data_IF_816776926350
#
_entry.id   IF_816776926350
#
_cell.length_a   1.000
_cell.length_b   1.000
_cell.length_c   1.000
_cell.angle_alpha   90.00
_cell.angle_beta   90.00
_cell.angle_gamma   90.00
#
_symmetry.space_group_name_H-M   'P 1'
#
loop_
_entity.id
_entity.type
_entity.pdbx_description
1 polymer ?
#
# COMPACT_ATOMS: atom_id res chain seq x y z
N UNK A 1 65.51 44.66 -17.25
CA UNK A 1 65.39 43.57 -16.56
C UNK A 1 63.66 43.73 -16.25
N UNK A 2 62.93 43.10 -16.68
CA UNK A 2 61.49 43.27 -16.63
C UNK A 2 61.19 41.92 -16.14
N UNK A 3 59.95 41.96 -14.65
CA UNK A 3 60.05 40.87 -13.53
C UNK A 3 58.87 39.93 -14.05
N UNK A 4 58.80 38.81 -13.96
CA UNK A 4 57.76 37.70 -14.19
C UNK A 4 56.59 38.34 -14.06
N UNK A 5 55.61 38.28 -14.91
CA UNK A 5 54.46 38.36 -15.05
C UNK A 5 53.41 36.50 -15.58
N UNK A 6 53.43 35.86 -14.79
CA UNK A 6 53.33 34.28 -15.04
C UNK A 6 52.71 33.57 -13.98
N UNK A 7 51.65 33.97 -13.12
CA UNK A 7 51.07 33.03 -12.02
C UNK A 7 49.44 33.34 -12.28
N UNK A 8 49.06 33.09 -13.39
CA UNK A 8 47.43 33.38 -13.32
C UNK A 8 46.67 32.63 -14.26
N UNK A 9 47.17 31.51 -14.51
CA UNK A 9 46.62 30.65 -15.53
C UNK A 9 46.55 29.01 -15.14
N UNK A 10 46.63 28.99 -14.00
CA UNK A 10 45.95 27.64 -13.07
C UNK A 10 45.35 27.17 -11.99
N UNK A 11 44.16 28.42 -11.88
CA UNK A 11 43.38 28.34 -11.51
C UNK A 11 41.73 27.46 -11.95
N UNK A 12 41.84 27.91 -13.01
CA UNK A 12 40.59 27.96 -13.84
C UNK A 12 40.55 26.78 -14.61
N UNK A 13 40.87 24.96 -14.12
CA UNK A 13 40.69 23.55 -14.37
C UNK A 13 39.61 22.89 -13.68
N UNK A 14 39.94 23.57 -12.35
CA UNK A 14 39.13 22.50 -11.05
C UNK A 14 37.24 22.87 -11.46
N UNK A 15 36.94 23.61 -11.97
CA UNK A 15 35.41 24.22 -11.43
C UNK A 15 34.04 23.55 -13.09
N UNK A 16 34.62 22.71 -13.26
CA UNK A 16 34.44 22.09 -14.41
C UNK A 16 33.95 20.45 -14.56
N UNK A 17 34.04 20.06 -12.96
CA UNK A 17 33.96 18.63 -12.61
C UNK A 17 32.62 18.20 -12.02
N UNK A 18 32.09 19.54 -11.80
CA UNK A 18 30.41 18.58 -11.11
C UNK A 18 29.65 18.87 -12.38
N UNK A 19 29.74 18.29 -13.08
CA UNK A 19 28.55 17.63 -13.92
C UNK A 19 27.59 17.01 -13.24
N UNK A 20 26.84 16.73 -12.31
CA UNK A 20 26.30 16.04 -11.36
C UNK A 20 25.90 14.69 -11.85
N UNK A 21 26.37 13.78 -11.20
CA UNK A 21 26.36 12.59 -11.62
C UNK A 21 24.61 12.32 -11.52
N UNK A 22 23.89 12.00 -13.09
CA UNK A 22 22.80 11.81 -13.30
C UNK A 22 22.51 10.37 -13.26
N UNK A 23 21.87 10.49 -12.10
CA UNK A 23 21.47 8.83 -11.64
C UNK A 23 20.06 8.85 -12.34
N UNK A 24 19.88 7.67 -12.98
CA UNK A 24 18.60 6.86 -13.35
C UNK A 24 17.75 6.31 -12.63
N UNK A 25 16.26 6.78 -12.97
CA UNK A 25 15.50 6.07 -12.19
C UNK A 25 15.26 4.22 -12.54
N UNK A 26 15.87 3.08 -12.39
CA UNK A 26 15.76 1.92 -12.47
C UNK A 26 14.34 1.25 -12.09
N UNK A 27 13.97 1.53 -10.75
CA UNK A 27 12.53 0.67 -10.08
C UNK A 27 12.33 1.41 -9.45
N UNK A 28 10.97 1.32 -9.17
CA UNK A 28 10.46 2.09 -8.18
C UNK A 28 9.52 0.71 -7.50
N UNK A 29 9.32 0.30 -5.98
CA UNK A 29 8.88 -0.62 -5.39
C UNK A 29 8.00 0.37 -4.34
N UNK A 30 6.59 -0.73 -4.27
CA UNK A 30 5.90 -0.83 -2.97
C UNK A 30 5.96 -1.42 -2.02
N UNK A 31 5.51 -0.94 -0.83
CA UNK A 31 5.16 -1.59 0.32
C UNK A 31 4.03 -0.53 1.10
N UNK A 32 3.40 -1.26 2.30
CA UNK A 32 2.52 -0.96 3.55
C UNK A 32 3.25 -0.89 4.80
N UNK A 33 2.95 -0.15 5.96
CA UNK A 33 3.29 -0.21 6.99
C UNK A 33 2.00 0.07 7.87
N UNK A 34 1.34 -1.32 8.03
CA UNK A 34 -0.32 -0.90 9.08
C UNK A 34 -0.06 -0.16 10.25
N UNK A 35 -0.78 0.68 10.57
CA UNK A 35 -1.31 0.95 12.04
C UNK A 35 -0.99 0.24 13.28
N UNK A 36 0.52 0.27 13.94
CA UNK A 36 0.80 -0.57 14.96
C UNK A 36 1.53 -1.73 14.78
N UNK A 37 1.81 -1.14 13.55
CA UNK A 37 3.75 -2.26 13.35
C UNK A 37 4.69 -1.36 13.00
N UNK A 38 5.93 -2.01 13.40
CA UNK A 38 7.12 -1.61 12.89
C UNK A 38 7.82 -2.11 11.32
N UNK A 39 7.37 -2.80 10.77
CA UNK A 39 7.48 -3.79 9.25
C UNK A 39 6.91 -3.48 8.11
N UNK A 40 7.79 -2.88 7.62
CA UNK A 40 7.05 -2.53 5.95
C UNK A 40 6.55 -4.25 5.84
N UNK A 41 5.11 -4.30 4.94
CA UNK A 41 4.21 -5.36 4.53
C UNK A 41 4.59 -5.18 2.86
N UNK A 42 5.29 -6.44 2.15
CA UNK A 42 5.79 -6.16 1.04
C UNK A 42 4.53 -7.50 -0.03
N UNK A 43 3.85 -7.03 -1.02
CA UNK A 43 2.99 -8.18 -1.66
C UNK A 43 1.43 -7.86 -1.31
N UNK A 44 1.41 -8.28 0.66
CA UNK A 44 0.03 -8.43 0.57
C UNK A 44 -0.16 -7.84 2.25
N UNK A 45 -1.45 -6.58 2.47
CA UNK A 45 -1.64 -6.15 3.35
C UNK A 45 -2.86 -6.34 3.87
N UNK A 46 -3.58 -6.57 5.26
CA UNK A 46 -4.56 -7.06 5.70
C UNK A 46 -5.13 -5.83 6.78
N UNK A 47 -5.85 -4.91 6.04
CA UNK A 47 -6.54 -4.32 6.85
C UNK A 47 -7.51 -5.04 8.04
N UNK A 48 -7.22 -5.21 9.41
CA UNK A 48 -8.13 -5.87 10.41
C UNK A 48 -8.76 -4.99 11.19
N UNK A 49 -9.86 -4.67 10.60
CA UNK A 49 -10.93 -3.76 10.97
C UNK A 49 -11.58 -2.33 10.53
N UNK A 50 -12.57 -2.05 10.65
CA UNK A 50 -13.09 -0.67 10.24
C UNK A 50 -12.22 0.61 10.88
N UNK A 51 -11.77 1.76 10.48
CA UNK A 51 -10.89 2.77 10.70
C UNK A 51 -9.42 2.12 10.67
N UNK A 52 -9.17 0.86 10.26
CA UNK A 52 -7.93 0.53 10.50
C UNK A 52 -6.96 0.93 8.92
N UNK A 53 -6.07 1.70 9.30
CA UNK A 53 -4.88 2.25 8.10
C UNK A 53 -4.03 2.07 8.17
N UNK A 54 -3.25 2.04 6.88
CA UNK A 54 -2.18 1.19 6.50
C UNK A 54 -1.35 2.56 6.13
N UNK A 55 0.06 3.20 6.33
CA UNK A 55 0.89 3.83 4.49
C UNK A 55 1.43 3.10 3.83
N UNK A 56 0.75 3.85 2.73
CA UNK A 56 1.56 2.83 1.58
C UNK A 56 2.88 3.88 1.40
N UNK A 57 4.38 2.82 1.45
CA UNK A 57 5.68 3.45 1.22
C UNK A 57 6.16 3.15 -0.46
N UNK A 58 6.13 4.00 -0.88
CA UNK A 58 6.64 4.17 -2.77
C UNK A 58 8.23 4.77 -2.42
N UNK A 59 9.16 3.70 -2.96
CA UNK A 59 10.38 3.63 -2.96
C UNK A 59 11.04 3.91 -4.59
N UNK A 60 11.88 5.41 -4.96
CA UNK A 60 12.64 5.12 -5.97
C UNK A 60 13.81 4.88 -5.93
N UNK A 61 14.01 3.67 -6.66
CA UNK A 61 15.68 2.80 -6.74
C UNK A 61 16.63 3.38 -7.99
N UNK A 62 17.46 4.09 -7.55
CA UNK A 62 18.39 4.87 -8.95
C UNK A 62 19.22 3.89 -9.06
N UNK A 63 20.16 4.13 -10.26
CA UNK A 63 21.18 3.29 -10.75
C UNK A 63 22.41 3.18 -9.67
N UNK A 64 22.82 3.99 -8.78
CA UNK A 64 23.90 3.81 -7.65
C UNK A 64 23.05 3.52 -6.74
N UNK A 65 22.46 2.49 -6.57
CA UNK A 65 22.18 2.57 -5.15
C UNK A 65 21.49 3.17 -4.13
N UNK A 66 21.40 4.27 -4.70
CA UNK A 66 20.14 5.42 -3.62
C UNK A 66 19.05 5.35 -3.68
N UNK A 67 18.01 4.71 -2.73
CA UNK A 67 16.84 4.64 -2.67
C UNK A 67 15.94 5.98 -2.34
N UNK A 68 15.05 6.70 -2.41
CA UNK A 68 14.18 7.63 -2.07
C UNK A 68 12.46 7.66 -1.45
N UNK A 69 12.46 7.51 -0.39
CA UNK A 69 10.96 7.70 -0.42
C UNK A 69 10.02 8.61 -1.59
N UNK A 70 9.00 8.33 -2.41
CA UNK A 70 8.72 9.28 -3.10
C UNK A 70 6.97 8.93 -2.97
N UNK A 71 6.59 8.45 -1.87
CA UNK A 71 5.03 8.33 -1.94
C UNK A 71 4.49 9.65 -2.31
N UNK A 72 4.80 10.80 -1.64
CA UNK A 72 3.32 11.98 -2.05
C UNK A 72 3.99 12.48 -3.54
N UNK A 73 4.87 11.94 -4.28
CA UNK A 73 5.13 12.20 -5.75
C UNK A 73 4.45 11.32 -6.55
N UNK A 74 4.24 9.93 -6.29
CA UNK A 74 3.61 8.88 -6.88
C UNK A 74 2.16 9.00 -7.44
N UNK A 75 2.12 8.41 -8.13
CA UNK A 75 0.30 8.45 -8.81
C UNK A 75 0.03 7.04 -8.25
N UNK A 76 -0.88 7.04 -7.43
CA UNK A 76 -1.63 5.62 -7.20
C UNK A 76 -2.96 5.54 -7.88
N UNK A 77 -2.77 3.91 -8.55
CA UNK A 77 -3.73 3.45 -9.51
C UNK A 77 -4.24 2.16 -8.11
N UNK A 78 -5.70 2.07 -7.79
CA UNK A 78 -6.46 1.53 -6.91
C UNK A 78 -7.69 0.85 -7.58
N UNK A 79 -7.20 -0.66 -7.73
CA UNK A 79 -8.72 -1.35 -8.82
C UNK A 79 -9.26 -2.59 -7.57
N UNK A 80 -10.67 -2.51 -7.89
CA UNK A 80 -11.01 -4.12 -6.65
C UNK A 80 -11.09 -4.77 -7.80
N UNK A 81 -10.37 -6.39 -7.37
CA UNK A 81 -10.44 -7.10 -8.01
C UNK A 81 -11.41 -8.14 -7.20
N UNK A 82 -12.07 -9.34 -8.04
CA UNK A 82 -12.99 -10.21 -6.99
C UNK A 82 -13.92 -9.73 -6.18
N UNK A 83 -14.23 -10.56 -5.23
CA UNK A 83 -15.87 -10.17 -4.86
C UNK A 83 -15.91 -9.93 -3.61
N UNK A 84 -16.51 -9.75 -2.75
CA UNK A 84 -16.93 -9.37 -1.25
C UNK A 84 -17.36 -10.70 -0.81
N UNK A 85 -17.34 -10.67 0.54
CA UNK A 85 -18.02 -11.67 1.65
C UNK A 85 -19.40 -11.31 1.84
N UNK A 86 -20.31 -11.43 1.58
CA UNK A 86 -21.57 -11.07 1.96
C UNK A 86 -22.46 -11.95 2.98
N UNK A 87 -22.05 -13.07 3.26
CA UNK A 87 -21.95 -13.73 4.72
C UNK A 87 -21.08 -14.82 4.77
N UNK A 88 -21.38 -15.62 6.17
CA UNK A 88 -21.11 -16.69 6.66
C UNK A 88 -21.58 -17.44 7.21
N UNK A 89 -21.56 -18.34 7.10
CA UNK A 89 -22.88 -19.29 8.24
C UNK A 89 -22.58 -20.58 8.15
N UNK A 90 -22.50 -21.45 9.02
CA UNK A 90 -22.47 -23.02 9.05
C UNK A 90 -21.43 -23.50 8.14
N UNK A 91 -20.47 -23.01 7.62
CA UNK A 91 -19.16 -23.28 6.92
C UNK A 91 -19.66 -22.88 5.46
N UNK A 92 -20.98 -22.53 5.15
CA UNK A 92 -21.49 -21.55 4.07
C UNK A 92 -20.31 -20.31 3.40
N UNK A 93 -20.20 -19.85 2.49
CA UNK A 93 -19.67 -19.01 2.34
C UNK A 93 -20.86 -18.39 0.94
N UNK A 94 -21.40 -17.30 1.42
CA UNK A 94 -22.04 -16.29 0.27
C UNK A 94 -20.98 -15.39 -0.07
N UNK A 95 -21.06 -14.91 -1.41
CA UNK A 95 -20.73 -14.13 -2.00
C UNK A 95 -21.27 -12.55 -2.52
N UNK A 96 -20.81 -11.60 -2.31
CA UNK A 96 -21.85 -10.09 -3.14
C UNK A 96 -20.79 -9.99 -4.93
N UNK A 97 -21.76 -9.15 -5.41
CA UNK A 97 -21.44 -8.91 -6.92
C UNK A 97 -20.16 -8.04 -6.55
N UNK A 98 -19.34 -8.53 -6.72
CA UNK A 98 -17.85 -7.70 -6.61
C UNK A 98 -17.21 -7.43 -5.30
N UNK A 99 -16.63 -6.10 -5.43
CA UNK A 99 -16.13 -5.12 -4.68
C UNK A 99 -16.64 -3.49 -4.95
N UNK A 100 -16.82 -3.03 -4.19
CA UNK A 100 -17.22 -1.28 -4.32
C UNK A 100 -15.49 -0.93 -5.15
N UNK A 101 -15.99 0.45 -5.84
CA UNK A 101 -14.52 1.44 -6.11
C UNK A 101 -14.01 1.41 -4.81
N UNK A 102 -12.36 1.74 -4.82
CA UNK A 102 -11.95 2.46 -3.57
C UNK A 102 -12.32 3.92 -3.87
N UNK A 103 -12.40 5.08 -2.89
CA UNK A 103 -12.86 6.68 -3.24
C UNK A 103 -11.31 7.01 -2.49
N UNK A 104 -10.92 8.58 -3.25
CA UNK A 104 -9.78 8.65 -3.06
C UNK A 104 -10.60 9.87 -2.15
N UNK A 105 -10.14 9.80 -0.50
CA UNK A 105 -10.44 10.58 0.64
C UNK A 105 -10.00 12.24 0.43
N UNK A 106 -10.62 13.04 0.66
CA UNK A 106 -11.91 12.92 1.46
C UNK A 106 -13.32 12.92 0.57
N UNK A 107 -13.59 12.56 -0.49
CA UNK A 107 -14.68 12.51 -1.69
C UNK A 107 -15.86 11.75 -0.77
N UNK A 108 -16.74 12.52 -0.74
CA UNK A 108 -17.88 12.11 -0.04
C UNK A 108 -19.07 10.88 -0.62
N UNK A 109 -17.66 9.91 -1.41
CA UNK A 109 -18.25 9.02 -2.01
C UNK A 109 -17.84 7.45 -1.19
N UNK A 110 -19.11 6.48 -1.09
CA UNK A 110 -19.36 5.72 0.01
C UNK A 110 -18.19 4.51 -0.69
N UNK A 111 -17.00 4.15 -0.85
CA UNK A 111 -16.15 2.99 -1.00
C UNK A 111 -16.07 2.24 -0.01
N UNK A 112 -15.28 0.69 0.23
CA UNK A 112 -14.99 0.34 1.03
C UNK A 112 -13.49 0.57 1.89
N UNK A 113 -12.77 0.75 0.88
CA UNK A 113 -11.29 1.42 0.89
C UNK A 113 -11.23 3.00 0.72
N UNK A 114 -10.90 3.74 1.63
CA UNK A 114 -10.57 4.85 1.27
C UNK A 114 -8.37 5.34 1.46
N UNK A 115 -8.28 6.14 0.18
CA UNK A 115 -7.09 6.44 0.12
C UNK A 115 -6.35 7.83 -0.05
N UNK A 116 -5.74 8.23 0.07
CA UNK A 116 -5.35 9.54 -0.24
C UNK A 116 -3.47 9.84 -0.80
N UNK A 117 -3.19 10.99 -1.14
CA UNK A 117 -2.20 11.18 -2.07
C UNK A 117 -1.05 11.26 -1.54
N UNK A 118 -0.88 11.10 -0.15
CA UNK A 118 0.24 10.61 1.09
C UNK A 118 0.58 9.60 0.98
N UNK A 119 -0.16 8.48 0.71
CA UNK A 119 -0.37 7.22 0.75
C UNK A 119 -1.01 5.97 1.67
N UNK A 120 -1.79 7.05 2.67
CA UNK A 120 -2.58 7.06 3.84
C UNK A 120 -3.76 6.08 2.80
N UNK A 121 -3.66 4.75 3.28
CA UNK A 121 -5.33 4.02 2.98
C UNK A 121 -5.76 3.42 4.41
N UNK A 122 -7.70 3.32 4.39
CA UNK A 122 -8.11 3.00 5.25
C UNK A 122 -9.14 2.69 4.92
N UNK A 123 -9.84 1.61 5.69
CA UNK A 123 -10.52 0.79 5.40
C UNK A 123 -12.21 1.72 6.17
N UNK A 124 -12.87 1.61 5.33
CA UNK A 124 -14.55 2.85 5.83
C UNK A 124 -15.80 1.80 5.41
N UNK A 125 -16.23 2.62 6.31
CA UNK A 125 -17.95 1.72 6.30
C UNK A 125 -18.63 1.88 4.72
N UNK A 126 -19.01 0.73 4.25
CA UNK A 126 -19.75 -0.60 4.49
C UNK A 126 -18.77 -1.38 5.22
N UNK A 127 -17.29 -1.49 4.01
CA UNK A 127 -16.51 -2.27 4.54
C UNK A 127 -16.49 -4.00 4.00
N UNK A 128 -16.50 -4.23 3.25
CA UNK A 128 -16.93 -5.12 2.75
C UNK A 128 -15.65 -6.46 2.63
N UNK A 129 -16.00 -7.72 3.31
CA UNK A 129 -14.95 -8.33 3.66
C UNK A 129 -14.08 -9.33 2.59
N UNK A 130 -13.08 -9.19 2.63
CA UNK A 130 -12.24 -9.68 1.64
C UNK A 130 -11.25 -10.98 1.85
N UNK A 131 -11.27 -11.17 3.41
CA UNK A 131 -10.33 -12.53 3.77
C UNK A 131 -11.18 -13.27 5.00
N UNK A 132 -10.18 -14.51 4.72
CA UNK A 132 -11.27 -15.55 5.59
C UNK A 132 -9.95 -16.46 6.01
N UNK A 133 -9.98 -16.65 7.20
CA UNK A 133 -9.10 -17.67 8.19
C UNK A 133 -9.54 -18.62 8.38
N UNK A 134 -9.19 -20.36 7.65
CA UNK A 134 -9.86 -21.11 8.13
C UNK A 134 -9.57 -21.38 9.30
N UNK A 135 -9.48 -22.59 10.03
CA UNK A 135 -9.20 -23.47 11.13
C UNK A 135 -7.87 -23.82 11.27
N UNK A 136 -7.65 -23.65 10.22
CA UNK A 136 -5.98 -23.62 10.05
C UNK A 136 -5.07 -22.74 10.09
N UNK A 137 -5.76 -21.52 10.49
CA UNK A 137 -5.12 -20.48 10.47
C UNK A 137 -5.29 -19.71 9.24
N UNK A 138 -5.10 -20.36 8.10
CA UNK A 138 -4.52 -20.31 6.70
C UNK A 138 -5.15 -18.68 6.39
N UNK A 139 -4.79 -18.18 5.39
CA UNK A 139 -5.89 -16.51 5.17
C UNK A 139 -6.20 -17.26 3.68
N UNK A 140 -7.00 -16.92 3.33
CA UNK A 140 -8.09 -17.27 2.37
C UNK A 140 -8.59 -15.95 1.63
N UNK A 141 -8.64 -15.31 0.48
CA UNK A 141 -8.63 -14.31 -0.29
C UNK A 141 -10.00 -14.24 -0.96
N UNK A 142 -11.31 -13.89 -0.90
CA UNK A 142 -12.01 -13.73 -2.18
C UNK A 142 -12.02 -12.52 -3.09
N UNK A 143 -11.46 -11.46 -2.51
CA UNK A 143 -11.46 -10.15 -3.42
C UNK A 143 -9.62 -9.65 -2.80
N UNK A 144 -9.75 -8.56 -3.13
CA UNK A 144 -8.71 -7.59 -2.38
C UNK A 144 -8.55 -6.59 -3.43
N UNK A 145 -8.37 -4.69 -2.87
CA UNK A 145 -7.95 -3.80 -3.78
C UNK A 145 -6.37 -3.74 -4.35
N UNK A 146 -6.38 -4.18 -5.71
CA UNK A 146 -4.60 -4.31 -6.37
C UNK A 146 -3.93 -2.66 -6.36
N UNK A 147 -3.24 -1.98 -5.30
CA UNK A 147 -2.51 -1.03 -5.43
C UNK A 147 -1.26 -1.14 -6.33
N UNK A 148 -1.38 -0.07 -7.64
CA UNK A 148 0.21 0.11 -7.97
C UNK A 148 0.56 1.51 -8.11
N UNK A 149 1.93 2.01 -7.98
CA UNK A 149 2.14 3.06 -7.73
C UNK A 149 2.77 3.27 -9.21
N UNK A 150 3.12 4.73 -9.45
CA UNK A 150 3.85 5.25 -10.56
C UNK A 150 4.69 6.31 -10.32
N UNK A 151 5.64 6.48 -9.88
CA UNK A 151 6.47 7.33 -10.43
C UNK A 151 7.74 7.57 -11.81
N UNK A 152 7.67 8.87 -12.38
CA UNK A 152 8.42 9.72 -13.35
C UNK A 152 8.10 8.55 -14.35
N UNK A 153 7.29 7.19 -14.73
CA UNK A 153 6.79 6.88 -16.06
C UNK A 153 6.69 5.33 -15.38
N UNK A 154 7.51 5.03 -14.38
CA UNK A 154 7.80 3.64 -13.70
C UNK A 154 6.82 3.35 -13.07
N UNK A 155 6.10 2.17 -13.29
CA UNK A 155 5.04 1.03 -12.07
C UNK A 155 5.73 0.37 -11.52
N UNK A 156 5.52 -0.20 -9.87
CA UNK A 156 5.94 -0.69 -9.21
C UNK A 156 5.07 -2.29 -9.54
N UNK A 157 5.78 -3.10 -8.40
CA UNK A 157 5.15 -4.30 -8.54
C UNK A 157 3.26 -3.96 -8.04
N UNK A 158 2.39 -4.88 -7.99
CA UNK A 158 0.98 -4.58 -6.99
C UNK A 158 1.41 -4.76 -5.47
N UNK A 159 0.34 -4.14 -5.01
CA UNK A 159 0.49 -4.40 -3.58
C UNK A 159 -1.41 -5.01 -3.32
N UNK A 160 -1.68 -6.36 -2.79
CA UNK A 160 -2.70 -6.20 -2.40
C UNK A 160 -3.05 -5.98 -1.07
N UNK A 161 -4.54 -5.44 -0.87
CA UNK A 161 -5.21 -4.74 0.04
C UNK A 161 -6.07 -5.46 0.40
N UNK A 162 -6.36 -6.26 1.61
CA UNK A 162 -7.58 -7.28 1.75
C UNK A 162 -8.21 -6.48 3.29
N UNK A 163 -9.35 -6.32 3.01
CA UNK A 163 -9.98 -6.20 4.29
C UNK A 163 -10.65 -7.39 5.29
N UNK A 164 -10.61 -7.12 5.86
CA UNK A 164 -10.70 -8.13 7.20
C UNK A 164 -11.46 -7.39 8.49
N UNK A 165 -11.78 -8.26 9.01
CA UNK A 165 -12.87 -8.03 10.72
C UNK A 165 -12.28 -8.66 11.85
N UNK A 166 -11.66 -7.58 13.23
CA UNK A 166 -11.63 -7.62 13.97
C UNK A 166 -12.56 -8.15 15.22
N UNK A 167 -13.58 -8.29 14.96
CA UNK A 167 -14.71 -8.47 15.55
C UNK A 167 -15.26 -10.10 16.09
N UNK A 168 -14.82 -10.30 17.53
CA UNK A 168 -15.36 -11.53 17.66
C UNK A 168 -16.96 -11.39 17.87
N UNK A 169 -17.79 -12.47 16.54
CA UNK A 169 -18.62 -12.58 16.51
C UNK A 169 -19.45 -13.39 17.92
N UNK A 170 -20.30 -12.01 18.58
CA UNK A 170 -20.59 -13.45 20.16
C UNK A 170 -22.37 -13.76 19.81
N UNK A 171 -22.77 -13.63 18.37
CA UNK A 171 -24.00 -14.15 18.19
C UNK A 171 -24.45 -14.98 16.70
N UNK A 172 -23.56 -14.94 15.92
CA UNK A 172 -23.28 -15.42 14.55
C UNK A 172 -23.95 -15.16 13.43
N UNK A 173 -24.20 -13.58 13.36
CA UNK A 173 -24.63 -13.15 12.96
C UNK A 173 -24.92 -11.99 12.45
N UNK A 174 -23.75 -11.45 11.26
CA UNK A 174 -23.44 -10.30 10.85
C UNK A 174 -24.05 -9.63 9.34
N UNK A 175 -24.67 -8.53 9.84
CA UNK A 175 -24.49 -7.69 8.61
C UNK A 175 -24.07 -6.37 8.71
N UNK A 176 -22.96 -5.83 7.79
CA UNK A 176 -22.29 -5.20 7.56
C UNK A 176 -21.07 -5.31 8.50
N UNK A 177 -20.13 -6.30 8.97
CA UNK A 177 -18.95 -7.16 9.19
C UNK A 177 -18.49 -8.08 9.34
N UNK A 178 -17.53 -8.04 9.25
CA UNK A 178 -16.60 -10.09 8.52
C UNK A 178 -16.75 -10.73 9.99
N UNK A 179 -17.59 -12.10 9.31
CA UNK A 179 -17.80 -12.66 10.68
C UNK A 179 -16.12 -13.44 10.85
N UNK A 180 -15.64 -13.13 12.26
CA UNK A 180 -14.70 -13.35 12.80
C UNK A 180 -14.30 -13.88 13.69
N UNK A 181 -14.62 -15.33 14.22
CA UNK A 181 -14.07 -15.98 15.53
C UNK A 181 -12.36 -16.34 16.23
N UNK A 182 -11.70 -14.99 17.15
CA UNK A 182 -10.83 -15.29 17.54
C UNK A 182 -10.76 -15.89 18.82
N UNK A 183 -12.09 -16.81 19.19
CA UNK A 183 -11.69 -17.42 20.21
C UNK A 183 -11.03 -18.91 19.87
N UNK A 184 -10.15 -19.12 20.49
CA UNK A 184 -9.44 -20.83 20.40
C UNK A 184 -10.76 -21.56 20.91
N UNK A 185 -10.73 -22.35 20.08
CA UNK A 185 -11.60 -23.68 20.10
C UNK A 185 -11.24 -24.45 21.25
N UNK A 186 -11.45 -24.03 22.95
CA UNK A 186 -11.14 -24.99 23.69
C UNK A 186 -11.67 -26.40 23.31
N UNK A 187 -11.27 -27.17 22.63
CA UNK A 187 -11.24 -28.72 23.10
C UNK A 187 -10.63 -29.29 24.01
#
# INVERSE_FOLDING_TARGET
MVWAACACSLGLLLLITSCGQTYSLQTVSISALPTGQTTEQVGTVILNGMGVTANIIVRANYTNTKSEVVTALATFDVVPVGNGIASYAAGHLTLDDGLPNPVLSPINNHGDLQYNASGLITAVDPGVCTAITDSSKAISLTGYYKVTATYKGVTSQPLYVALASAVPAGDGTVKGGCPFDLTPSTT
#
